data_IF_205021146053
#
_entry.id   IF_205021146053
#
_cell.length_a   1.000
_cell.length_b   1.000
_cell.length_c   1.000
_cell.angle_alpha   90.00
_cell.angle_beta   90.00
_cell.angle_gamma   90.00
#
_symmetry.space_group_name_H-M   'P 1'
#
loop_
_entity.id
_entity.type
_entity.pdbx_description
1 polymer ?
#
# COMPACT_ATOMS: atom_id res chain seq x y z
N UNK A 1 21.98 0.69 16.88
CA UNK A 1 21.17 0.31 16.86
C UNK A 1 20.18 0.88 16.53
N UNK A 2 20.33 0.20 16.50
CA UNK A 2 19.29 0.70 16.71
C UNK A 2 18.62 0.37 16.98
N UNK A 3 18.13 0.05 17.20
CA UNK A 3 17.29 -0.51 17.12
C UNK A 3 16.10 -0.45 17.73
N UNK A 4 15.53 -0.49 18.04
CA UNK A 4 14.86 -0.16 18.45
C UNK A 4 13.52 -0.64 18.37
N UNK A 5 12.75 -0.40 18.62
CA UNK A 5 10.87 -1.35 18.25
C UNK A 5 10.59 -1.36 17.02
N UNK A 6 11.86 -1.01 16.01
CA UNK A 6 11.56 -0.89 14.63
C UNK A 6 11.78 -2.51 13.88
N UNK A 7 12.19 -3.01 15.05
CA UNK A 7 12.89 -4.57 14.31
C UNK A 7 11.64 -5.22 14.27
N UNK A 8 10.22 -4.87 14.52
CA UNK A 8 9.00 -5.49 14.63
C UNK A 8 8.33 -5.48 13.57
N UNK A 9 8.10 -6.09 12.16
CA UNK A 9 7.18 -6.03 11.12
C UNK A 9 6.01 -4.85 11.45
N UNK A 10 5.26 -4.33 10.61
CA UNK A 10 4.10 -3.58 10.56
C UNK A 10 2.92 -4.56 10.44
N UNK A 11 1.58 -4.81 10.70
CA UNK A 11 0.91 -5.60 10.65
C UNK A 11 0.04 -4.67 9.37
N UNK A 12 -0.58 -5.61 8.50
CA UNK A 12 -1.26 -5.21 7.49
C UNK A 12 -2.81 -5.24 7.66
N UNK A 13 -3.31 -3.67 7.23
CA UNK A 13 -4.70 -3.15 7.36
C UNK A 13 -5.06 -3.27 5.82
N UNK A 14 -6.25 -3.60 5.86
CA UNK A 14 -7.08 -3.73 4.57
C UNK A 14 -8.09 -4.06 4.19
N UNK A 15 -8.77 -3.43 3.79
CA UNK A 15 -10.44 -3.43 3.56
C UNK A 15 -10.97 -4.70 3.01
N UNK A 16 -12.07 -4.84 2.99
CA UNK A 16 -12.57 -6.06 1.60
C UNK A 16 -12.46 -6.12 0.78
N UNK A 17 -12.70 -4.79 0.19
CA UNK A 17 -12.86 -4.12 -1.12
C UNK A 17 -11.41 -4.67 -1.83
N UNK A 18 -10.27 -4.06 -1.20
CA UNK A 18 -8.99 -3.95 -1.30
C UNK A 18 -8.54 -5.63 -1.29
N UNK A 19 -8.78 -6.23 -0.44
CA UNK A 19 -8.72 -7.91 -0.13
C UNK A 19 -9.45 -8.70 -1.14
N UNK A 20 -10.56 -8.18 -2.16
CA UNK A 20 -11.38 -8.96 -3.04
C UNK A 20 -10.18 -8.57 -4.40
N UNK A 21 -9.77 -7.67 -4.24
CA UNK A 21 -9.29 -7.00 -5.37
C UNK A 21 -7.75 -8.26 -5.53
N UNK A 22 -7.43 -8.06 -4.91
CA UNK A 22 -6.08 -8.63 -4.62
C UNK A 22 -6.38 -10.32 -4.50
N UNK A 23 -7.19 -10.86 -4.02
CA UNK A 23 -7.76 -12.27 -4.29
C UNK A 23 -7.99 -12.50 -5.90
N UNK A 24 -8.58 -11.44 -6.60
CA UNK A 24 -9.10 -11.77 -7.97
C UNK A 24 -7.64 -11.51 -8.98
N UNK A 25 -6.92 -10.81 -8.57
CA UNK A 25 -6.23 -10.86 -9.16
C UNK A 25 -5.40 -12.32 -9.98
N UNK A 26 -4.44 -11.87 -11.35
CA UNK A 26 -3.74 -13.34 -11.84
C UNK A 26 -3.31 -14.04 -11.03
N UNK A 27 -2.90 -14.94 -10.85
CA UNK A 27 -1.90 -15.54 -9.93
C UNK A 27 -0.22 -15.42 -9.55
N UNK A 28 -0.01 -15.07 -11.10
CA UNK A 28 1.59 -14.21 -10.82
C UNK A 28 1.43 -12.72 -10.28
N UNK A 29 0.88 -12.10 -10.86
CA UNK A 29 0.60 -10.89 -9.89
C UNK A 29 0.37 -10.92 -8.74
N UNK A 30 -0.75 -11.90 -8.09
CA UNK A 30 -1.04 -11.61 -6.60
C UNK A 30 0.14 -12.38 -6.18
N UNK A 31 1.02 -13.15 -6.83
CA UNK A 31 1.69 -13.89 -5.79
C UNK A 31 3.45 -12.64 -5.75
N UNK A 32 3.39 -11.98 -6.95
CA UNK A 32 4.59 -10.63 -6.60
C UNK A 32 3.67 -9.22 -5.70
N UNK A 33 2.46 -9.44 -5.71
CA UNK A 33 2.05 -8.09 -4.73
C UNK A 33 2.28 -8.48 -3.15
N UNK A 34 1.77 -9.91 -2.98
CA UNK A 34 1.80 -10.42 -1.81
C UNK A 34 3.29 -10.47 -1.39
N UNK A 35 4.46 -10.86 -2.06
CA UNK A 35 5.88 -11.14 -1.74
C UNK A 35 6.24 -9.19 -1.61
N UNK A 36 5.60 -8.26 -2.40
CA UNK A 36 6.12 -6.48 -2.26
C UNK A 36 4.99 -6.20 -0.57
N UNK A 37 3.88 -6.97 -0.54
CA UNK A 37 3.74 -6.42 0.76
C UNK A 37 4.22 -7.10 2.06
N UNK A 38 4.71 -8.37 2.29
CA UNK A 38 5.52 -8.47 2.88
C UNK A 38 6.94 -8.07 3.07
N UNK A 39 7.58 -7.54 2.17
CA UNK A 39 8.78 -6.68 2.57
C UNK A 39 8.24 -5.33 2.84
N UNK A 40 7.14 -4.56 2.16
CA UNK A 40 6.71 -3.24 2.74
C UNK A 40 6.59 -3.52 4.52
N UNK A 41 5.99 -4.50 5.15
CA UNK A 41 5.61 -4.66 6.31
C UNK A 41 7.01 -4.30 7.01
N UNK A 42 8.10 -4.62 6.70
CA UNK A 42 9.26 -5.04 6.88
C UNK A 42 9.98 -3.73 7.08
N UNK A 43 9.67 -2.75 5.65
CA UNK A 43 10.43 -1.75 5.60
C UNK A 43 9.11 -0.77 5.28
N UNK A 44 8.27 0.01 5.88
CA UNK A 44 7.25 1.01 5.31
C UNK A 44 7.78 2.01 4.54
N UNK A 45 9.13 2.27 4.82
CA UNK A 45 9.64 3.51 3.94
C UNK A 45 9.95 2.98 2.27
N UNK A 46 9.97 1.59 2.15
CA UNK A 46 10.25 1.42 0.76
C UNK A 46 9.72 2.23 -0.50
N UNK A 47 8.23 2.79 -0.58
CA UNK A 47 7.68 3.14 -1.27
C UNK A 47 7.62 5.14 -1.37
N UNK A 48 7.32 5.16 -2.58
CA UNK A 48 7.92 6.89 -2.40
C UNK A 48 6.66 7.52 -2.05
N UNK A 49 7.34 8.60 -0.55
CA UNK A 49 6.15 10.04 -0.74
C UNK A 49 5.42 10.10 -1.54
N UNK A 50 4.01 10.43 -1.29
CA UNK A 50 3.07 11.04 -2.49
C UNK A 50 3.18 12.40 -1.96
N UNK A 51 2.83 13.77 -2.86
CA UNK A 51 2.72 15.20 -2.56
C UNK A 51 1.54 15.39 -2.56
N UNK A 52 1.56 17.13 -1.73
CA UNK A 52 0.12 17.46 -1.95
C UNK A 52 -1.47 16.61 -1.84
N UNK A 53 -2.31 16.44 -2.06
CA UNK A 53 -3.47 16.24 -1.32
C UNK A 53 -3.19 14.78 -1.40
N UNK A 54 -2.30 14.33 -1.65
CA UNK A 54 -2.11 12.55 -1.49
C UNK A 54 -0.90 12.56 -0.56
N UNK A 55 -0.23 13.94 0.28
CA UNK A 55 0.59 13.28 1.31
C UNK A 55 0.06 12.63 2.31
N UNK A 56 1.25 12.00 2.97
CA UNK A 56 1.45 11.19 4.02
C UNK A 56 1.05 9.91 3.42
N UNK A 57 0.90 9.55 2.36
CA UNK A 57 1.03 8.27 1.47
C UNK A 57 1.99 7.98 0.79
N UNK A 58 2.16 7.23 0.46
CA UNK A 58 3.17 6.23 -0.20
C UNK A 58 2.62 5.27 -1.07
N UNK A 59 3.71 5.32 -2.15
CA UNK A 59 2.98 4.06 -3.46
C UNK A 59 4.80 3.65 -3.86
N UNK A 60 4.62 2.37 -4.03
CA UNK A 60 5.31 1.48 -5.21
C UNK A 60 4.44 1.08 -5.73
N UNK A 61 5.62 0.44 -6.93
CA UNK A 61 5.05 -0.25 -8.36
C UNK A 61 5.12 -1.91 -8.08
N UNK A 62 4.53 -2.54 -8.60
CA UNK A 62 4.36 -4.14 -8.88
C UNK A 62 4.10 -4.98 -10.11
N UNK A 63 4.42 -4.41 -10.91
CA UNK A 63 4.94 -5.15 -12.12
C UNK A 63 3.70 -4.30 -12.87
N UNK A 64 2.38 -3.94 -13.29
CA UNK A 64 1.41 -3.26 -13.90
C UNK A 64 0.85 -2.14 -13.03
N UNK A 65 0.65 -2.76 -11.91
CA UNK A 65 0.25 -2.14 -11.00
C UNK A 65 0.89 -1.11 -9.81
N UNK A 66 0.18 -0.12 -9.56
CA UNK A 66 0.58 0.61 -7.95
C UNK A 66 -0.18 0.10 -6.69
N UNK A 67 0.57 0.12 -5.68
CA UNK A 67 -0.09 0.57 -4.37
C UNK A 67 0.06 1.30 -3.98
N UNK A 68 -0.75 2.21 -3.14
CA UNK A 68 -0.89 2.63 -1.94
C UNK A 68 -1.60 2.94 -1.03
N UNK A 69 -0.19 3.18 -0.21
CA UNK A 69 -0.45 2.42 1.50
C UNK A 69 0.13 3.97 2.63
N UNK A 70 -0.64 3.86 3.94
CA UNK A 70 -0.17 4.75 4.22
C UNK A 70 0.69 3.55 6.16
N UNK A 71 1.68 4.80 6.02
CA UNK A 71 2.59 3.82 7.49
C UNK A 71 1.97 4.38 8.78
N UNK A 72 1.03 3.77 9.20
CA UNK A 72 0.64 4.01 10.47
C UNK A 72 0.71 3.23 11.46
N UNK A 73 1.95 3.02 11.63
CA UNK A 73 2.84 2.28 13.25
C UNK A 73 1.64 1.72 13.62
N UNK A 74 1.63 0.79 14.26
CA UNK A 74 2.28 -0.26 13.82
C UNK A 74 1.48 -0.93 13.13
N UNK A 75 0.41 -0.46 12.24
CA UNK A 75 0.18 -0.57 10.84
C UNK A 75 0.56 -0.17 9.71
N UNK A 76 0.77 -1.00 8.53
CA UNK A 76 0.39 -0.66 7.35
C UNK A 76 -1.36 -0.37 7.03
N UNK A 77 -1.60 0.66 6.35
CA UNK A 77 -3.01 0.14 5.99
C UNK A 77 -2.44 0.83 4.07
N UNK A 78 -3.49 -0.61 3.65
CA UNK A 78 -3.52 -0.37 2.05
C UNK A 78 -4.83 0.44 1.95
N UNK A 79 -4.55 1.34 0.72
CA UNK A 79 -5.18 2.76 0.97
C UNK A 79 -6.17 2.26 -0.44
N UNK A 80 -4.99 1.50 -1.73
CA UNK A 80 -5.58 1.18 -3.00
C UNK A 80 -4.50 0.68 -3.77
N UNK A 81 -4.80 -0.11 -4.87
CA UNK A 81 -4.02 -0.48 -5.61
C UNK A 81 -5.09 -0.40 -6.95
N UNK A 82 -4.04 -0.24 -8.14
CA UNK A 82 -4.95 -0.63 -9.77
C UNK A 82 -3.56 0.05 -10.60
N UNK A 83 -4.14 0.51 -11.79
CA UNK A 83 -3.00 0.31 -13.12
C UNK A 83 -2.88 2.00 -12.15
N UNK A 84 -1.37 2.47 -12.99
CA UNK A 84 -0.76 3.66 -12.81
C UNK A 84 -1.97 4.82 -13.16
N UNK A 85 -2.34 5.00 -14.23
CA UNK A 85 -2.91 5.88 -14.73
C UNK A 85 -4.11 6.13 -14.06
N UNK A 86 -4.97 5.72 -13.30
CA UNK A 86 -6.08 5.81 -12.63
C UNK A 86 -6.05 5.71 -10.68
N UNK A 87 -4.76 5.17 -10.72
CA UNK A 87 -4.76 4.92 -9.12
C UNK A 87 -4.73 6.27 -7.91
N UNK A 88 -3.97 6.80 -8.61
CA UNK A 88 -3.87 8.04 -8.04
C UNK A 88 -5.39 9.05 -7.91
N UNK A 89 -6.20 8.94 -9.24
CA UNK A 89 -7.40 10.24 -8.95
C UNK A 89 -8.37 8.90 -8.28
N UNK A 90 -8.15 7.72 -8.25
CA UNK A 90 -8.96 6.97 -7.65
C UNK A 90 -8.85 7.00 -5.94
N UNK A 91 -7.53 7.13 -5.93
CA UNK A 91 -7.19 7.50 -4.20
C UNK A 91 -7.61 8.61 -3.86
N UNK A 92 -7.83 9.80 -4.74
CA UNK A 92 -7.98 10.99 -4.21
C UNK A 92 -9.34 11.04 -3.82
N UNK A 93 -10.20 10.18 -4.65
CA UNK A 93 -11.53 10.30 -4.50
C UNK A 93 -12.00 9.33 -3.52
N UNK A 94 -11.46 8.49 -3.17
CA UNK A 94 -11.77 7.66 -1.83
C UNK A 94 -11.48 8.73 -0.61
N UNK A 95 -10.08 9.05 -0.81
CA UNK A 95 -10.02 9.87 0.34
C UNK A 95 -10.96 11.26 0.64
N UNK A 96 -11.44 12.04 -0.50
CA UNK A 96 -12.90 12.60 -0.34
C UNK A 96 -14.04 12.08 0.04
N UNK A 97 -14.29 10.82 -0.13
CA UNK A 97 -15.45 10.17 0.03
C UNK A 97 -15.41 10.05 1.82
N UNK A 98 -14.17 9.94 2.20
CA UNK A 98 -14.00 9.34 3.83
C UNK A 98 -14.36 10.66 4.75
N UNK A 99 -14.33 11.65 4.15
CA UNK A 99 -14.14 12.91 4.89
C UNK A 99 -15.67 13.09 5.44
#
# INVERSE_FOLDING_TARGET
>A
MTESGDDHPRRLRVSKELRGLIRNLHPDLKRKVRAALKENLRDPGVGKPLREELGGLRSFRVGRIRIIYRDSAPHIDLVALGPRRQIYADTLRLLKRAR
#
